data_IF_802594820945
#
_entry.id   IF_802594820945
#
_cell.length_a   1.000
_cell.length_b   1.000
_cell.length_c   1.000
_cell.angle_alpha   90.00
_cell.angle_beta   90.00
_cell.angle_gamma   90.00
#
_symmetry.space_group_name_H-M   'P 1'
#
loop_
_entity.id
_entity.type
_entity.pdbx_description
1 polymer ?
#
# COMPACT_ATOMS: atom_id res chain seq x y z
N UNK A 1 -39.69 7.57 15.12
CA UNK A 1 -39.90 6.74 14.23
C UNK A 1 -38.26 6.41 14.12
N UNK A 2 -37.81 4.98 14.31
CA UNK A 2 -36.33 5.22 14.14
C UNK A 2 -35.26 4.49 12.88
N UNK A 3 -34.80 5.01 12.24
CA UNK A 3 -34.09 5.10 10.94
C UNK A 3 -33.63 3.61 11.38
N UNK A 4 -33.75 2.88 10.77
CA UNK A 4 -32.96 1.88 10.31
C UNK A 4 -32.07 2.14 9.81
N UNK A 5 -30.44 2.05 10.73
CA UNK A 5 -29.22 2.00 9.77
C UNK A 5 -28.88 0.64 9.11
N UNK A 6 -28.99 0.47 7.82
CA UNK A 6 -28.86 -0.58 7.74
C UNK A 6 -27.09 -0.92 7.21
N UNK A 7 -26.00 -1.45 7.90
CA UNK A 7 -25.02 -1.81 7.83
C UNK A 7 -25.12 -2.43 6.67
N UNK A 8 -24.36 -1.95 5.27
CA UNK A 8 -24.44 -2.40 4.37
C UNK A 8 -23.01 -3.75 3.93
N UNK A 9 -23.44 -4.28 4.71
CA UNK A 9 -22.64 -5.78 4.61
C UNK A 9 -22.41 -6.61 3.52
N UNK A 10 -22.52 -5.86 2.69
CA UNK A 10 -22.04 -6.64 1.35
C UNK A 10 -20.21 -6.53 1.15
N UNK A 11 -19.58 -8.22 1.27
CA UNK A 11 -18.56 -8.25 1.30
C UNK A 11 -17.55 -7.75 0.64
N UNK A 12 -18.30 -7.04 -0.69
CA UNK A 12 -17.71 -7.19 -1.98
C UNK A 12 -17.08 -5.30 -1.89
N UNK A 13 -18.13 -4.37 -0.80
CA UNK A 13 -17.62 -3.39 -0.24
C UNK A 13 -16.62 -3.03 0.48
N UNK A 14 -16.49 -3.71 1.41
CA UNK A 14 -15.45 -4.20 2.35
C UNK A 14 -14.03 -4.31 1.63
N UNK A 15 -14.15 -5.27 0.82
CA UNK A 15 -12.86 -5.36 0.35
C UNK A 15 -12.22 -5.00 -0.93
N UNK A 16 -13.28 -4.17 -1.63
CA UNK A 16 -13.24 -2.17 -2.07
C UNK A 16 -12.64 -1.56 -1.33
N UNK A 17 -13.24 -1.05 -0.39
CA UNK A 17 -13.03 0.13 0.82
C UNK A 17 -10.94 -0.27 1.03
N UNK A 18 -11.17 -1.77 1.76
CA UNK A 18 -9.58 -1.93 2.12
C UNK A 18 -8.78 -1.71 1.18
N UNK A 19 -9.11 -1.80 -0.61
CA UNK A 19 -7.90 -1.95 -1.77
C UNK A 19 -7.88 -0.48 -1.67
N UNK A 20 -8.71 0.32 -1.49
CA UNK A 20 -8.91 1.58 -1.90
C UNK A 20 -7.99 2.31 -1.10
N UNK A 21 -7.93 2.45 0.55
CA UNK A 21 -7.34 2.57 1.92
C UNK A 21 -6.05 2.32 1.30
N UNK A 22 -5.67 0.96 0.99
CA UNK A 22 -4.03 0.73 0.49
C UNK A 22 -3.74 1.31 -0.51
N UNK A 23 -4.35 1.98 -1.44
CA UNK A 23 -3.88 2.47 -2.39
C UNK A 23 -3.45 4.30 -2.12
N UNK A 24 -4.58 4.53 -0.98
CA UNK A 24 -4.29 5.66 -0.73
C UNK A 24 -3.45 6.01 0.37
N UNK A 25 -2.67 4.83 1.13
CA UNK A 25 -1.68 4.94 1.45
C UNK A 25 -0.73 4.87 0.66
N UNK A 26 -0.46 4.22 -0.12
CA UNK A 26 0.76 3.91 -1.19
C UNK A 26 0.89 5.50 -1.42
N UNK A 27 0.17 5.98 -2.33
CA UNK A 27 0.07 7.23 -3.12
C UNK A 27 0.95 8.08 -2.21
N UNK A 28 0.32 8.46 -1.00
CA UNK A 28 0.90 9.02 0.27
C UNK A 28 2.16 8.71 0.22
N UNK A 29 2.71 7.48 0.01
CA UNK A 29 3.92 7.53 1.08
C UNK A 29 4.82 7.55 -0.67
N UNK A 30 4.15 7.42 -1.46
CA UNK A 30 5.12 7.85 -2.30
C UNK A 30 5.82 9.23 -2.58
N UNK A 31 4.30 10.25 -2.57
CA UNK A 31 4.36 11.62 -2.74
C UNK A 31 5.50 11.55 -1.53
N UNK A 32 5.38 11.22 -0.34
CA UNK A 32 6.31 11.37 0.65
C UNK A 32 7.63 11.28 0.07
N UNK A 33 7.95 9.96 -0.49
CA UNK A 33 9.45 9.38 -0.99
C UNK A 33 9.95 10.32 -1.72
N UNK A 34 8.94 10.78 -2.75
CA UNK A 34 9.25 11.76 -3.64
C UNK A 34 9.69 13.65 -3.29
N UNK A 35 9.54 13.61 -2.00
CA UNK A 35 9.40 15.08 -1.32
C UNK A 35 8.61 15.78 -1.43
N UNK A 36 7.26 15.52 -2.25
CA UNK A 36 6.20 16.63 -2.84
C UNK A 36 5.38 16.65 -1.54
N UNK A 37 5.23 16.03 -0.47
CA UNK A 37 4.71 15.67 0.70
C UNK A 37 5.71 15.97 1.68
N UNK A 38 5.56 16.72 2.77
CA UNK A 38 6.58 16.85 3.83
C UNK A 38 6.55 15.41 4.62
N UNK A 39 7.25 14.57 5.42
CA UNK A 39 7.15 13.77 6.38
C UNK A 39 6.21 13.93 8.12
N UNK A 40 5.99 15.14 8.14
CA UNK A 40 5.90 15.80 9.26
C UNK A 40 4.25 16.22 9.32
N UNK A 41 3.08 15.69 8.23
CA UNK A 41 2.03 15.94 7.97
C UNK A 41 1.32 15.19 9.23
N UNK A 42 0.57 15.72 10.00
CA UNK A 42 -0.11 15.12 10.94
C UNK A 42 -1.81 14.80 10.81
N UNK A 43 -2.51 14.70 9.73
CA UNK A 43 -3.16 14.52 9.03
C UNK A 43 -3.47 14.58 7.83
N UNK A 44 -4.78 14.00 7.16
CA UNK A 44 -4.94 13.79 6.05
C UNK A 44 -5.46 15.30 5.45
N UNK A 45 -5.94 16.02 6.43
CA UNK A 45 -6.25 17.66 5.30
C UNK A 45 -4.99 18.41 5.15
N UNK A 46 -3.68 17.92 6.05
CA UNK A 46 -2.63 18.67 6.10
C UNK A 46 -2.01 18.47 4.54
N UNK A 47 -2.11 17.18 3.72
CA UNK A 47 -1.87 16.76 2.47
C UNK A 47 -2.44 17.98 1.60
N UNK A 48 -3.46 18.41 1.97
CA UNK A 48 -4.07 19.76 1.01
C UNK A 48 -3.03 20.45 0.70
N UNK A 49 -2.32 21.33 1.90
CA UNK A 49 -1.46 22.38 1.35
C UNK A 49 -0.59 21.93 0.86
N UNK A 50 -0.01 20.30 -0.21
CA UNK A 50 0.82 20.35 -0.89
C UNK A 50 0.46 19.28 -2.25
N UNK A 51 -0.40 18.97 -1.84
CA UNK A 51 -0.96 18.13 -3.14
C UNK A 51 -2.70 18.44 -3.38
N UNK A 52 -3.16 17.96 -4.28
CA UNK A 52 -5.58 17.65 -4.02
C UNK A 52 -5.56 16.42 -3.87
N UNK A 53 -4.92 15.98 -1.96
CA UNK A 53 -5.54 15.03 -1.39
C UNK A 53 -7.02 14.23 -2.38
N UNK A 54 -7.80 14.84 -2.63
CA UNK A 54 -8.57 14.10 -2.87
C UNK A 54 -8.82 12.91 -4.68
N UNK A 55 -7.67 13.04 -5.10
CA UNK A 55 -7.47 12.77 -5.99
C UNK A 55 -6.64 11.14 -5.73
N UNK A 56 -6.09 11.22 -4.18
CA UNK A 56 -5.63 9.05 -3.80
C UNK A 56 -7.02 8.71 -3.53
N UNK A 57 -6.18 7.79 -4.14
CA UNK A 57 -7.26 6.22 -3.73
C UNK A 57 -7.32 5.99 -5.56
N UNK A 58 -7.48 6.89 -6.49
CA UNK A 58 -7.71 6.95 -7.65
C UNK A 58 -9.02 7.40 -7.92
N UNK A 59 -9.47 8.20 -7.04
CA UNK A 59 -10.53 9.05 -7.12
C UNK A 59 -10.59 10.38 -8.51
N UNK A 60 -9.54 10.81 -8.75
CA UNK A 60 -9.70 11.53 -10.33
C UNK A 60 -9.53 10.65 -11.32
N UNK A 61 -9.71 9.31 -11.27
CA UNK A 61 -9.44 8.13 -12.26
C UNK A 61 -10.41 8.41 -12.84
N UNK A 62 -11.32 8.42 -14.43
CA UNK A 62 -12.32 7.65 -14.88
C UNK A 62 -12.80 6.63 -14.07
N UNK A 63 -12.06 5.52 -13.65
CA UNK A 63 -12.18 3.74 -13.85
C UNK A 63 -12.26 3.54 -12.07
N UNK A 64 -11.48 4.19 -11.60
CA UNK A 64 -11.55 4.07 -9.79
C UNK A 64 -12.73 3.76 -9.21
N UNK A 65 -13.82 4.31 -10.07
CA UNK A 65 -15.10 3.87 -9.26
C UNK A 65 -16.10 2.70 -9.66
N UNK A 66 -16.32 1.86 -8.41
CA UNK A 66 -17.52 0.43 -8.48
C UNK A 66 -17.83 0.50 -10.03
N UNK A 67 -18.42 0.11 -10.22
CA UNK A 67 -19.40 -0.45 -11.56
C UNK A 67 -20.50 -0.66 -10.79
N UNK A 68 -21.30 0.62 -11.54
CA UNK A 68 -22.62 1.15 -11.32
C UNK A 68 -22.87 2.99 -10.26
N UNK A 69 -21.11 3.12 -10.88
CA UNK A 69 -21.04 5.04 -10.44
C UNK A 69 -21.26 5.95 -11.50
N UNK A 70 -22.06 6.30 -11.44
CA UNK A 70 -22.75 7.26 -12.79
C UNK A 70 -21.62 8.07 -13.28
N UNK A 71 -21.44 7.72 -14.91
CA UNK A 71 -20.18 8.84 -15.56
C UNK A 71 -21.16 10.00 -15.88
N UNK A 72 -21.91 10.33 -14.86
CA UNK A 72 -22.72 11.38 -14.98
C UNK A 72 -22.25 12.60 -13.69
N UNK A 73 -21.14 12.42 -14.00
CA UNK A 73 -20.95 13.00 -12.76
C UNK A 73 -21.55 13.55 -11.66
N UNK A 74 -22.63 12.81 -10.95
CA UNK A 74 -23.10 13.45 -9.67
C UNK A 74 -22.81 12.53 -8.70
N UNK A 75 -22.06 12.61 -7.85
CA UNK A 75 -21.91 12.08 -6.37
C UNK A 75 -23.08 11.68 -5.44
N UNK A 76 -23.48 10.67 -5.48
CA UNK A 76 -24.51 10.38 -4.52
C UNK A 76 -24.13 9.72 -3.23
N UNK A 77 -25.34 10.40 -2.17
CA UNK A 77 -24.90 10.19 -0.73
C UNK A 77 -24.03 9.25 -0.67
N UNK A 78 -24.29 7.58 -0.65
CA UNK A 78 -23.44 7.06 -0.53
C UNK A 78 -21.92 6.98 -1.06
N UNK A 79 -21.51 7.50 -2.21
CA UNK A 79 -20.21 7.67 -2.94
C UNK A 79 -19.79 8.96 -1.76
N UNK A 80 -20.15 10.01 -1.49
CA UNK A 80 -19.71 10.32 -0.26
C UNK A 80 -19.52 9.66 0.98
N UNK A 81 -20.36 8.88 1.39
CA UNK A 81 -19.57 8.29 2.78
C UNK A 81 -18.87 7.19 2.35
N UNK A 82 -18.71 6.65 1.23
CA UNK A 82 -17.52 5.80 0.72
C UNK A 82 -16.15 6.23 0.73
N UNK A 83 -16.01 7.81 0.40
CA UNK A 83 -15.02 8.76 0.16
C UNK A 83 -14.36 8.91 1.40
N UNK A 84 -15.47 9.22 2.63
CA UNK A 84 -15.50 9.63 3.24
C UNK A 84 -14.55 8.60 4.62
N UNK A 85 -15.13 7.66 4.54
CA UNK A 85 -14.36 6.38 5.17
C UNK A 85 -13.73 6.00 4.74
N UNK A 86 -12.94 6.10 3.80
CA UNK A 86 -11.16 5.76 3.13
C UNK A 86 -10.69 6.77 3.81
N UNK A 87 -10.95 8.01 3.44
CA UNK A 87 -10.50 9.25 3.89
C UNK A 87 -10.45 9.55 5.87
N UNK A 88 -11.10 9.07 6.43
CA UNK A 88 -11.14 8.90 7.48
C UNK A 88 -9.97 7.58 8.46
N UNK A 89 -10.23 6.47 7.44
CA UNK A 89 -9.15 5.54 7.96
C UNK A 89 -7.70 5.93 8.04
N UNK A 90 -7.29 6.95 6.50
CA UNK A 90 -5.82 7.12 5.79
C UNK A 90 -5.45 8.32 7.11
N UNK A 91 -6.56 9.08 7.32
CA UNK A 91 -6.42 9.94 8.34
C UNK A 91 -5.52 9.48 9.98
N UNK A 92 -6.69 8.66 10.10
CA UNK A 92 -6.30 7.66 11.61
C UNK A 92 -5.25 7.39 11.44
N UNK A 93 -4.74 6.80 10.18
CA UNK A 93 -3.19 5.92 10.03
C UNK A 93 -2.11 6.66 10.08
N UNK A 94 -2.35 7.93 9.60
CA UNK A 94 -1.52 8.90 9.01
C UNK A 94 -1.21 9.96 10.72
N UNK A 95 -2.26 10.10 11.86
CA UNK A 95 -2.04 10.30 13.19
C UNK A 95 -1.42 9.51 14.02
N UNK A 96 -1.19 8.37 13.62
CA UNK A 96 -1.02 6.84 14.14
C UNK A 96 0.40 7.09 14.12
N UNK A 97 1.47 7.77 12.89
CA UNK A 97 2.51 7.76 12.40
C UNK A 97 3.17 7.08 11.45
N UNK A 98 1.77 6.46 10.39
CA UNK A 98 1.87 5.91 9.57
C UNK A 98 2.92 6.41 8.51
N UNK A 99 3.05 7.79 7.92
CA UNK A 99 3.64 8.47 6.98
C UNK A 99 5.43 8.54 7.95
N UNK A 100 5.87 8.68 9.05
CA UNK A 100 6.76 8.80 9.35
C UNK A 100 7.74 7.53 9.69
N UNK A 101 7.17 6.26 9.25
CA UNK A 101 7.26 4.76 9.66
C UNK A 101 8.35 4.89 8.28
N UNK A 102 8.05 5.14 7.43
CA UNK A 102 8.77 5.05 6.02
C UNK A 102 10.39 5.51 6.11
N UNK A 103 10.84 5.99 7.42
CA UNK A 103 12.30 6.20 7.78
C UNK A 103 13.14 4.56 8.06
N UNK A 104 12.30 3.26 7.57
CA UNK A 104 12.42 2.01 8.56
C UNK A 104 12.79 1.23 7.29
N UNK A 105 13.11 1.56 5.67
CA UNK A 105 14.16 0.55 5.08
C UNK A 105 15.38 0.81 5.18
N UNK A 106 16.05 0.30 6.46
CA UNK A 106 17.16 0.06 7.56
C UNK A 106 17.91 -1.48 6.50
N UNK A 107 18.82 -0.96 5.55
CA UNK A 107 19.81 -2.25 5.21
C UNK A 107 20.50 -2.94 6.68
N UNK A 108 20.11 -3.27 7.38
CA UNK A 108 20.65 -4.35 7.91
C UNK A 108 21.18 -5.80 7.39
N UNK A 109 22.58 -5.73 7.57
CA UNK A 109 23.40 -6.98 7.67
C UNK A 109 23.21 -7.81 8.01
N UNK A 110 22.25 -8.83 8.23
CA UNK A 110 21.67 -10.09 9.39
C UNK A 110 22.74 -11.00 8.64
N UNK A 111 24.28 -11.05 8.71
CA UNK A 111 24.87 -12.20 8.53
C UNK A 111 25.37 -12.35 6.92
N UNK A 112 26.06 -13.55 7.05
CA UNK A 112 26.51 -14.11 5.58
C UNK A 112 25.72 -14.52 4.77
N UNK A 113 25.32 -13.63 3.73
CA UNK A 113 23.96 -14.18 2.79
C UNK A 113 22.67 -13.85 3.12
N UNK A 114 22.20 -13.09 2.88
CA UNK A 114 20.68 -12.05 3.23
C UNK A 114 20.77 -10.62 3.31
N UNK A 115 20.64 -9.74 2.85
CA UNK A 115 20.37 -8.68 2.91
C UNK A 115 18.37 -8.45 2.85
N UNK A 116 18.28 -8.03 3.64
CA UNK A 116 16.99 -7.39 3.91
C UNK A 116 16.08 -6.01 3.99
N UNK A 117 14.65 -6.13 3.60
CA UNK A 117 14.36 -4.57 3.98
C UNK A 117 13.02 -5.04 5.20
N UNK A 118 13.42 -4.30 5.97
CA UNK A 118 12.46 -4.25 7.58
C UNK A 118 11.27 -3.22 6.84
N UNK A 119 10.51 -3.31 6.68
CA UNK A 119 9.59 -2.17 7.16
C UNK A 119 9.04 -2.22 9.09
N UNK A 120 9.76 -1.04 9.69
CA UNK A 120 10.21 -0.43 10.61
C UNK A 120 8.78 0.13 11.00
N UNK A 121 8.35 0.26 12.06
CA UNK A 121 7.73 1.14 12.76
C UNK A 121 5.84 1.06 12.30
N UNK A 122 5.66 0.48 11.98
CA UNK A 122 3.66 0.33 12.13
C UNK A 122 3.55 -0.33 13.62
N UNK A 123 3.26 0.61 14.25
CA UNK A 123 2.59 0.39 16.16
C UNK A 123 2.28 -1.26 15.96
N UNK A 124 1.84 -1.23 15.31
CA UNK A 124 0.70 -3.19 15.32
C UNK A 124 1.74 -3.76 14.43
N UNK A 125 2.76 -3.25 13.12
CA UNK A 125 3.85 -4.40 12.71
C UNK A 125 4.82 -4.50 13.69
N UNK A 126 5.04 -3.74 14.85
CA UNK A 126 6.28 -4.33 15.09
C UNK A 126 6.56 -5.73 15.07
N UNK A 127 5.48 -6.89 15.31
CA UNK A 127 5.15 -8.09 15.63
C UNK A 127 6.10 -8.62 14.28
N UNK A 128 6.33 -8.01 13.32
CA UNK A 128 6.31 -8.61 11.81
C UNK A 128 7.85 -8.41 11.20
N UNK A 129 7.97 -9.32 10.49
CA UNK A 129 9.49 -8.38 9.74
C UNK A 129 9.02 -9.12 7.84
N UNK A 130 9.34 -8.33 7.12
CA UNK A 130 9.41 -9.08 5.76
C UNK A 130 11.04 -8.67 5.06
N UNK A 131 10.98 -9.94 4.69
CA UNK A 131 11.83 -10.81 3.68
C UNK A 131 12.45 -10.31 2.64
N UNK A 132 13.09 -9.60 1.77
CA UNK A 132 12.94 -9.85 -0.07
C UNK A 132 14.10 -10.00 -0.30
N UNK A 133 14.36 -11.32 -0.84
CA UNK A 133 15.55 -11.97 -1.38
C UNK A 133 15.52 -12.62 -2.58
N UNK A 134 16.55 -12.73 -3.09
CA UNK A 134 16.54 -13.93 -4.30
C UNK A 134 16.50 -15.17 -4.19
N UNK A 135 15.09 -15.81 -4.99
CA UNK A 135 14.28 -16.79 -4.41
C UNK A 135 16.01 -17.77 -4.47
N UNK A 136 17.13 -17.96 -5.36
CA UNK A 136 17.88 -19.08 -5.58
C UNK A 136 18.90 -19.03 -4.73
N UNK A 137 19.65 -18.01 -4.27
CA UNK A 137 20.45 -17.15 -3.58
C UNK A 137 20.15 -17.22 -2.28
N UNK A 138 19.05 -16.46 -2.03
CA UNK A 138 18.57 -16.21 -0.41
C UNK A 138 19.23 -14.57 -0.42
N UNK A 139 19.63 -14.13 -1.10
CA UNK A 139 20.72 -12.74 -1.40
C UNK A 139 19.77 -11.64 -1.61
N UNK A 140 20.59 -10.55 -1.64
CA UNK A 140 19.85 -9.61 -2.31
C UNK A 140 19.46 -9.54 -3.75
N UNK A 141 18.17 -9.79 -3.81
CA UNK A 141 17.86 -9.42 -5.41
C UNK A 141 19.00 -8.45 -6.57
N UNK A 142 19.52 -8.93 -6.85
CA UNK A 142 20.68 -8.23 -8.22
C UNK A 142 20.10 -7.40 -9.49
N UNK A 143 19.36 -8.00 -9.97
CA UNK A 143 18.55 -8.11 -10.76
C UNK A 143 16.91 -7.77 -10.39
N UNK A 144 16.39 -7.28 -10.26
CA UNK A 144 14.89 -7.10 -9.52
C UNK A 144 13.84 -7.30 -10.36
N UNK A 145 14.73 -6.62 -12.03
CA UNK A 145 13.44 -6.26 -12.92
C UNK A 145 13.89 -8.00 -13.85
N UNK A 146 14.26 -8.81 -13.33
CA UNK A 146 13.90 -10.30 -14.52
C UNK A 146 14.26 -11.47 -13.48
N UNK A 147 14.96 -11.24 -12.46
CA UNK A 147 15.57 -12.57 -11.25
C UNK A 147 13.83 -12.83 -10.21
N UNK A 148 13.89 -14.19 -9.98
CA UNK A 148 12.77 -14.67 -9.14
C UNK A 148 12.55 -13.85 -7.36
N UNK A 149 12.28 -12.94 -7.54
CA UNK A 149 12.10 -12.15 -5.89
C UNK A 149 10.94 -13.23 -5.00
N UNK A 150 12.00 -13.68 -3.42
CA UNK A 150 10.76 -14.09 -2.75
C UNK A 150 10.34 -13.04 -1.55
N UNK A 151 9.22 -12.80 -1.44
CA UNK A 151 9.07 -12.28 -0.14
C UNK A 151 8.54 -12.73 0.87
N UNK A 152 9.14 -13.00 2.07
CA UNK A 152 8.80 -13.88 3.32
C UNK A 152 8.36 -13.01 4.16
N UNK A 153 7.11 -13.26 4.81
CA UNK A 153 6.60 -12.48 6.11
C UNK A 153 6.91 -13.30 7.50
N UNK A 154 7.47 -12.87 8.63
CA UNK A 154 7.19 -13.64 9.85
C UNK A 154 7.40 -12.99 11.19
N UNK A 155 6.88 -13.61 12.11
CA UNK A 155 6.92 -13.25 13.34
C UNK A 155 7.83 -12.50 13.44
N UNK A 156 8.02 -11.50 14.46
CA UNK A 156 9.36 -10.54 14.91
C UNK A 156 9.73 -11.05 16.05
N UNK A 157 9.01 -11.83 17.09
CA UNK A 157 9.54 -12.45 18.34
C UNK A 157 9.75 -13.79 18.25
N UNK A 158 9.57 -14.47 17.22
CA UNK A 158 9.47 -15.89 17.18
C UNK A 158 9.94 -16.63 15.86
N UNK A 159 9.78 -15.48 15.19
CA UNK A 159 10.55 -16.14 13.57
C UNK A 159 9.78 -16.94 12.66
N UNK A 160 8.56 -17.33 13.31
CA UNK A 160 7.55 -18.22 12.78
C UNK A 160 7.19 -17.30 11.61
N UNK A 161 6.55 -18.40 10.65
CA UNK A 161 6.29 -17.96 8.66
C UNK A 161 5.17 -17.50 9.37
N UNK A 162 4.87 -16.82 8.33
CA UNK A 162 3.56 -16.21 8.39
C UNK A 162 3.12 -16.09 6.81
N UNK A 163 4.04 -16.04 5.71
CA UNK A 163 3.40 -16.16 4.81
C UNK A 163 4.87 -16.23 3.05
N UNK A 164 4.77 -16.86 1.98
CA UNK A 164 6.22 -16.39 1.20
C UNK A 164 5.29 -16.28 -0.38
N UNK A 165 5.69 -15.43 -0.30
CA UNK A 165 5.18 -15.15 -2.06
C UNK A 165 6.64 -14.82 -3.30
N UNK A 166 6.46 -15.34 -4.31
CA UNK A 166 7.41 -15.63 -5.27
C UNK A 166 6.59 -14.60 -6.93
N UNK A 167 7.79 -13.91 -6.66
CA UNK A 167 7.02 -13.14 -7.96
C UNK A 167 8.92 -12.88 -9.02
N UNK A 168 8.29 -12.78 -10.36
CA UNK A 168 9.66 -12.38 -11.00
C UNK A 168 9.52 -11.64 -12.01
N UNK A 169 10.69 -10.94 -11.53
CA UNK A 169 10.66 -9.54 -12.27
C UNK A 169 9.76 -8.84 -12.56
N UNK A 170 10.15 -6.96 -12.65
CA UNK A 170 9.39 -6.23 -12.37
C UNK A 170 7.62 -7.07 -13.39
N UNK A 171 7.53 -7.71 -14.75
CA UNK A 171 6.44 -8.00 -14.93
C UNK A 171 5.82 -8.83 -13.90
N UNK A 172 6.07 -9.74 -13.42
CA UNK A 172 5.74 -10.26 -11.80
C UNK A 172 5.17 -9.71 -11.02
N UNK A 173 5.75 -8.16 -11.01
CA UNK A 173 5.11 -7.05 -9.54
C UNK A 173 4.24 -6.67 -10.09
N UNK A 174 4.22 -6.10 -11.26
CA UNK A 174 3.24 -5.60 -11.52
C UNK A 174 1.88 -6.28 -11.84
N UNK A 175 1.72 -7.46 -12.49
CA UNK A 175 0.92 -8.33 -12.31
C UNK A 175 0.26 -9.02 -11.33
N UNK A 176 0.96 -8.85 -9.78
CA UNK A 176 0.50 -9.04 -8.62
C UNK A 176 -0.47 -7.72 -8.10
N UNK A 177 0.43 -6.46 -8.40
CA UNK A 177 -0.03 -5.39 -8.07
C UNK A 177 -1.54 -4.87 -8.72
N UNK A 178 -1.15 -5.27 -9.94
CA UNK A 178 -2.40 -5.02 -10.66
C UNK A 178 -3.71 -5.84 -10.53
N UNK A 179 -3.68 -6.90 -9.90
CA UNK A 179 -4.79 -8.15 -9.48
C UNK A 179 -4.86 -7.67 -8.22
N UNK A 180 -4.33 -7.24 -7.35
CA UNK A 180 -4.35 -7.23 -5.76
C UNK A 180 -4.54 -5.95 -5.13
N UNK A 181 -4.23 -5.09 -6.14
CA UNK A 181 -4.41 -3.27 -5.85
C UNK A 181 -5.56 -2.47 -6.69
N UNK A 182 -5.62 -3.20 -7.96
CA UNK A 182 -6.34 -2.88 -9.25
C UNK A 182 -5.70 -2.14 -9.99
N UNK A 183 -4.44 -1.37 -10.30
CA UNK A 183 -4.13 -0.97 -11.20
C UNK A 183 -2.85 -0.81 -11.28
N UNK A 184 -1.77 -0.52 -12.42
CA UNK A 184 -0.67 -0.73 -13.27
C UNK A 184 0.44 0.95 -12.25
N UNK A 185 1.20 0.67 -11.39
CA UNK A 185 1.49 1.12 -10.99
C UNK A 185 3.03 1.80 -12.02
N UNK A 186 3.15 1.37 -13.33
CA UNK A 186 4.38 1.67 -14.12
C UNK A 186 3.39 2.85 -15.32
N UNK A 187 1.85 3.13 -14.75
CA UNK A 187 1.04 3.93 -15.94
C UNK A 187 0.56 5.32 -14.95
N UNK A 188 0.38 4.95 -14.00
CA UNK A 188 0.01 6.44 -13.51
C UNK A 188 0.29 7.49 -13.88
N UNK A 189 1.56 7.80 -14.17
CA UNK A 189 2.33 9.54 -14.54
C UNK A 189 2.64 9.21 -15.75
N UNK A 190 3.07 10.54 -16.48
CA UNK A 190 3.81 10.95 -17.25
C UNK A 190 5.20 11.09 -17.37
N UNK A 191 5.81 10.82 -16.19
CA UNK A 191 7.33 10.10 -15.34
C UNK A 191 7.58 8.84 -15.98
N UNK A 192 6.93 7.79 -16.84
CA UNK A 192 7.68 6.61 -17.26
C UNK A 192 7.10 5.43 -15.69
N UNK A 193 7.63 4.70 -16.19
CA UNK A 193 7.88 3.16 -15.14
C UNK A 193 8.76 3.76 -13.63
N UNK A 194 7.97 3.11 -12.60
CA UNK A 194 8.53 3.50 -11.56
C UNK A 194 9.92 2.56 -11.44
N UNK A 195 11.22 3.36 -10.48
CA UNK A 195 12.09 2.73 -10.30
C UNK A 195 11.77 1.15 -9.40
N UNK A 196 12.74 0.16 -10.09
CA UNK A 196 12.45 -1.04 -9.80
C UNK A 196 12.49 -1.25 -8.39
N UNK A 197 13.17 -0.67 -7.26
CA UNK A 197 13.25 -0.38 -5.74
C UNK A 197 11.69 -0.43 -5.23
N UNK A 198 11.61 1.01 -5.82
CA UNK A 198 10.25 1.77 -5.65
C UNK A 198 8.59 1.00 -5.83
N UNK A 199 8.82 -0.07 -6.83
CA UNK A 199 7.72 -0.99 -7.24
C UNK A 199 8.10 -2.07 -6.44
N UNK A 200 9.27 -2.72 -5.98
CA UNK A 200 9.49 -4.03 -4.94
C UNK A 200 8.66 -3.47 -3.87
N UNK A 201 9.14 -2.18 -3.13
CA UNK A 201 8.66 -1.59 -2.12
C UNK A 201 7.31 -1.39 -1.87
N UNK A 202 6.76 -1.17 -2.66
CA UNK A 202 5.25 -0.98 -3.04
C UNK A 202 4.74 -2.54 -2.62
N UNK A 203 4.82 -3.40 -3.83
CA UNK A 203 4.56 -4.32 -3.40
C UNK A 203 4.81 -5.37 -2.18
N UNK A 204 5.82 -5.17 -1.42
CA UNK A 204 6.17 -5.64 -0.25
C UNK A 204 5.28 -4.49 0.42
N UNK A 205 4.75 -3.71 0.82
CA UNK A 205 4.10 -2.94 1.46
C UNK A 205 2.49 -3.32 1.66
N UNK A 206 1.87 -3.53 0.36
CA UNK A 206 0.87 -4.76 0.41
C UNK A 206 0.79 -5.87 0.98
N UNK A 207 1.69 -6.43 0.34
CA UNK A 207 1.99 -7.93 1.08
C UNK A 207 1.68 -7.52 2.65
N UNK A 208 2.56 -7.21 3.10
CA UNK A 208 2.63 -6.91 4.46
C UNK A 208 1.01 -6.44 5.01
N UNK A 209 0.51 -5.96 4.46
CA UNK A 209 -1.05 -5.26 4.76
C UNK A 209 -2.03 -5.88 4.62
N UNK A 210 -2.00 -7.04 3.75
CA UNK A 210 -2.98 -7.90 3.30
C UNK A 210 -2.63 -8.90 4.61
N UNK A 211 -1.77 -9.77 4.45
CA UNK A 211 -1.27 -11.07 5.67
C UNK A 211 -1.47 -10.48 7.24
N UNK A 212 -1.38 -9.50 7.29
CA UNK A 212 -1.13 -8.80 8.88
C UNK A 212 -2.76 -9.02 9.44
N UNK A 213 -3.37 -9.68 9.95
CA UNK A 213 -4.63 -10.01 10.85
C UNK A 213 -5.23 -8.80 11.55
N UNK A 214 -4.54 -7.11 11.89
CA UNK A 214 -4.75 -6.51 12.60
C UNK A 214 -5.47 -5.13 11.85
N UNK A 215 -5.31 -5.54 10.41
CA UNK A 215 -5.30 -3.91 9.46
C UNK A 215 -6.49 -4.00 9.04
#
# INVERSE_FOLDING_TARGET
MATKYSECTDPTNASKRQATILRMKDEILRDVLANRVPRTIADFSDLQSHVDANMYGGFGETDAFPEGWSTDGQMTPEHVEFINACQQAVCQWIRQGGISAIDALELFDGGPGACYYRVMDEKDAADYLLFVTDHSTRQRPATPESEEICFTIRHSDNAELVSVHHLTGRAGLIAWYQEHVGHNPDQEDEGGPLPILELVTSVALHLMYREMPEF
#
